data_IF_521807433434
#
_entry.id   IF_521807433434
#
_cell.length_a   1.000
_cell.length_b   1.000
_cell.length_c   1.000
_cell.angle_alpha   90.00
_cell.angle_beta   90.00
_cell.angle_gamma   90.00
#
_symmetry.space_group_name_H-M   'P 1'
#
loop_
_entity.id
_entity.type
_entity.pdbx_description
1 polymer ?
#
# COMPACT_ATOMS: atom_id res chain seq x y z
N UNK A 1 0.66 -15.59 -7.39
CA UNK A 1 1.37 -16.20 -6.43
C UNK A 1 3.12 -15.87 -6.71
N UNK A 2 3.74 -15.65 -7.43
CA UNK A 2 5.34 -15.37 -7.50
C UNK A 2 5.40 -13.74 -7.27
N UNK A 3 4.31 -12.89 -7.50
CA UNK A 3 4.47 -11.42 -7.96
C UNK A 3 4.98 -11.12 -6.52
N UNK A 4 4.19 -11.41 -5.23
CA UNK A 4 4.25 -11.17 -3.98
C UNK A 4 6.09 -11.35 -3.37
N UNK A 5 6.55 -12.23 -3.49
CA UNK A 5 8.21 -12.98 -3.51
C UNK A 5 9.00 -11.86 -4.12
N UNK A 6 8.64 -11.64 -5.89
CA UNK A 6 9.31 -10.84 -6.79
C UNK A 6 9.74 -9.29 -5.66
N UNK A 7 8.67 -8.85 -5.19
CA UNK A 7 8.71 -7.51 -4.86
C UNK A 7 9.08 -7.40 -3.54
N UNK A 8 9.16 -8.74 -2.73
CA UNK A 8 10.14 -8.25 -1.71
C UNK A 8 11.48 -8.71 -1.71
N UNK A 9 11.56 -9.21 -2.89
CA UNK A 9 13.39 -9.71 -3.20
C UNK A 9 13.56 -8.37 -3.71
N UNK A 10 12.84 -7.48 -4.17
CA UNK A 10 13.18 -6.55 -4.73
C UNK A 10 13.00 -6.52 -6.41
N UNK A 11 13.19 -7.48 -7.32
CA UNK A 11 12.99 -8.22 -8.47
C UNK A 11 11.92 -7.29 -9.15
N UNK A 12 12.20 -5.72 -9.68
CA UNK A 12 10.74 -4.86 -9.92
C UNK A 12 11.01 -5.21 -11.07
N UNK A 13 12.35 -5.29 -12.20
CA UNK A 13 12.35 -4.83 -13.40
C UNK A 13 12.75 -6.38 -14.13
N UNK A 14 13.14 -6.40 -14.98
CA UNK A 14 13.78 -7.26 -16.36
C UNK A 14 13.18 -8.73 -16.46
N UNK A 15 13.35 -9.68 -17.07
CA UNK A 15 12.85 -10.36 -17.52
C UNK A 15 12.27 -11.28 -16.79
N UNK A 16 12.68 -12.05 -15.83
CA UNK A 16 11.99 -12.73 -14.79
C UNK A 16 10.88 -12.13 -14.01
N UNK A 17 10.52 -10.87 -13.99
CA UNK A 17 9.15 -10.52 -13.88
C UNK A 17 8.06 -10.36 -14.52
N UNK A 18 8.91 -10.40 -15.76
CA UNK A 18 8.47 -9.84 -17.01
C UNK A 18 7.45 -11.61 -17.76
N UNK A 19 8.37 -12.59 -17.61
CA UNK A 19 8.10 -13.93 -17.66
C UNK A 19 6.87 -14.89 -16.75
N UNK A 20 7.29 -14.71 -15.67
CA UNK A 20 5.85 -14.28 -14.58
C UNK A 20 4.61 -13.57 -14.52
N UNK A 21 4.70 -12.56 -15.31
CA UNK A 21 3.45 -11.88 -15.18
C UNK A 21 2.75 -11.81 -16.80
N UNK A 22 3.65 -12.33 -17.81
CA UNK A 22 3.21 -12.84 -19.55
C UNK A 22 2.49 -14.62 -18.66
N UNK A 23 3.14 -14.83 -17.75
CA UNK A 23 2.65 -16.95 -17.43
C UNK A 23 1.22 -16.06 -16.75
N UNK A 24 0.96 -15.51 -15.76
CA UNK A 24 0.25 -15.19 -15.17
C UNK A 24 -1.06 -14.36 -16.49
N UNK A 25 -0.55 -13.24 -16.81
CA UNK A 25 -1.34 -12.50 -17.62
C UNK A 25 -2.05 -13.03 -19.64
N UNK A 26 -1.03 -14.22 -19.66
CA UNK A 26 -1.51 -14.71 -20.61
C UNK A 26 -2.93 -15.47 -20.98
N UNK A 27 -3.67 -15.94 -20.21
CA UNK A 27 -4.26 -16.87 -19.90
C UNK A 27 -5.54 -15.59 -19.91
N UNK A 28 -5.43 -14.49 -19.15
CA UNK A 28 -6.62 -13.70 -19.24
C UNK A 28 -6.46 -13.14 -20.58
N UNK A 29 -5.78 -12.15 -20.88
CA UNK A 29 -5.54 -11.46 -22.45
C UNK A 29 -6.22 -12.23 -23.12
N UNK A 30 -5.70 -13.42 -23.52
CA UNK A 30 -6.68 -14.71 -24.42
C UNK A 30 -8.03 -14.60 -24.16
N UNK A 31 -8.80 -14.40 -23.12
CA UNK A 31 -10.13 -14.21 -23.07
C UNK A 31 -10.70 -12.63 -23.44
N UNK A 32 -10.00 -11.59 -23.57
CA UNK A 32 -10.37 -10.91 -24.06
C UNK A 32 -10.81 -9.96 -23.11
N UNK A 33 -9.70 -10.14 -22.06
CA UNK A 33 -10.22 -8.62 -20.45
C UNK A 33 -9.58 -7.18 -20.99
N UNK A 34 -10.34 -6.21 -20.47
CA UNK A 34 -10.02 -5.24 -21.00
C UNK A 34 -9.86 -3.85 -19.45
N UNK A 35 -10.38 -4.60 -18.52
CA UNK A 35 -9.64 -3.92 -17.47
C UNK A 35 -8.96 -5.24 -16.32
N UNK A 36 -8.21 -4.87 -16.13
CA UNK A 36 -7.12 -5.32 -15.02
C UNK A 36 -7.15 -4.64 -13.55
N UNK A 37 -7.49 -5.26 -12.79
CA UNK A 37 -7.40 -4.14 -10.93
C UNK A 37 -6.75 -5.26 -10.20
N UNK A 38 -5.80 -4.57 -10.21
CA UNK A 38 -4.31 -4.41 -8.89
C UNK A 38 -4.89 -5.48 -7.57
N UNK A 39 -5.24 -5.86 -7.56
CA UNK A 39 -6.08 -6.17 -6.07
C UNK A 39 -5.23 -6.09 -4.68
N UNK A 40 -3.81 -6.45 -4.83
CA UNK A 40 -2.88 -6.90 -4.05
C UNK A 40 -2.17 -5.25 -3.82
N UNK A 41 -1.67 -5.20 -2.57
CA UNK A 41 -0.34 -4.14 -2.02
C UNK A 41 0.40 -4.16 -2.71
N UNK A 42 1.33 -5.30 -3.14
CA UNK A 42 2.48 -5.52 -3.79
C UNK A 42 2.48 -5.14 -5.33
N UNK A 43 1.18 -5.45 -6.24
CA UNK A 43 1.20 -5.43 -8.04
C UNK A 43 1.33 -3.64 -7.95
N UNK A 44 1.11 -2.63 -7.24
CA UNK A 44 1.23 -1.38 -8.30
C UNK A 44 3.06 -1.64 -8.22
N UNK A 45 3.42 -2.46 -7.65
CA UNK A 45 4.91 -2.18 -7.71
C UNK A 45 5.73 -2.49 -8.70
N UNK A 46 4.84 -3.86 -9.45
CA UNK A 46 5.38 -4.10 -10.61
C UNK A 46 4.34 -3.53 -11.92
N UNK A 47 3.86 -2.62 -11.51
CA UNK A 47 3.01 -1.72 -12.73
C UNK A 47 3.81 -1.47 -13.84
N UNK A 48 4.98 -1.05 -13.79
CA UNK A 48 5.29 -1.21 -15.26
C UNK A 48 5.50 -2.16 -16.05
N UNK A 49 5.81 -3.76 -15.38
CA UNK A 49 5.94 -4.79 -15.80
C UNK A 49 4.82 -5.37 -16.50
N UNK A 50 3.40 -5.14 -15.58
CA UNK A 50 2.29 -5.52 -15.79
C UNK A 50 1.75 -4.35 -16.85
N UNK A 51 2.32 -3.61 -16.91
CA UNK A 51 1.88 -3.06 -18.18
C UNK A 51 1.90 -3.27 -19.99
N UNK A 52 3.31 -3.01 -19.56
CA UNK A 52 3.91 -4.04 -20.67
C UNK A 52 3.76 -5.11 -21.05
N UNK A 53 3.06 -6.29 -21.12
CA UNK A 53 2.79 -7.82 -20.71
C UNK A 53 1.09 -7.19 -20.83
N UNK A 54 0.47 -6.49 -20.42
CA UNK A 54 -1.31 -6.37 -20.36
C UNK A 54 -1.61 -5.49 -21.70
N UNK A 55 -0.23 -4.87 -22.20
CA UNK A 55 -0.45 -3.29 -23.42
C UNK A 55 -1.66 -2.56 -23.04
N UNK A 56 -1.22 -1.50 -24.35
CA UNK A 56 -2.06 -0.03 -23.62
C UNK A 56 -3.93 -0.46 -24.19
N UNK A 57 -4.18 -1.62 -24.21
CA UNK A 57 -5.65 -1.61 -24.26
C UNK A 57 -6.51 -1.99 -23.76
N UNK A 58 -5.44 -2.78 -22.33
CA UNK A 58 -6.13 -3.13 -20.74
C UNK A 58 -5.79 -1.88 -19.58
N UNK A 59 -7.19 -1.25 -19.32
CA UNK A 59 -7.69 -0.43 -18.48
C UNK A 59 -6.84 -1.58 -16.94
N UNK A 60 -5.76 -0.45 -16.27
CA UNK A 60 -5.25 -0.76 -15.02
C UNK A 60 -6.04 -0.15 -14.05
N UNK A 61 -6.34 -0.66 -13.22
CA UNK A 61 -7.01 0.16 -11.63
C UNK A 61 -6.10 -0.21 -10.50
N UNK A 62 -5.33 0.53 -10.07
CA UNK A 62 -4.78 0.37 -8.90
C UNK A 62 -5.91 0.74 -7.41
N UNK A 63 -5.97 -0.18 -6.97
CA UNK A 63 -6.56 0.09 -5.57
C UNK A 63 -6.09 0.72 -4.44
N UNK A 64 -4.79 0.82 -4.63
CA UNK A 64 -3.97 2.02 -3.22
C UNK A 64 -4.26 3.23 -3.61
N UNK A 65 -4.53 3.12 -4.79
CA UNK A 65 -4.49 4.99 -5.31
C UNK A 65 -5.73 5.13 -5.21
N UNK A 66 -7.00 5.09 -6.00
CA UNK A 66 -8.39 4.71 -5.26
C UNK A 66 -8.82 4.71 -4.40
N UNK A 67 -8.16 4.14 -3.34
CA UNK A 67 -8.39 4.09 -2.12
C UNK A 67 -7.82 5.02 -1.45
N UNK A 68 -7.14 5.86 -1.56
CA UNK A 68 -6.22 7.05 -0.89
C UNK A 68 -7.13 8.03 -1.71
N UNK A 69 -7.86 8.13 -2.54
CA UNK A 69 -8.65 9.16 -3.46
C UNK A 69 -9.33 9.27 -2.61
N UNK A 70 -10.06 8.08 -2.62
CA UNK A 70 -11.66 8.30 -1.47
C UNK A 70 -11.81 8.06 0.01
N UNK A 71 -10.12 8.05 0.27
CA UNK A 71 -10.02 8.25 1.49
C UNK A 71 -9.98 9.97 2.04
N UNK A 72 -9.34 10.83 0.48
CA UNK A 72 -8.95 12.02 0.68
C UNK A 72 -10.31 13.14 0.56
N UNK A 73 -11.34 12.45 -0.23
CA UNK A 73 -12.77 12.69 -0.38
C UNK A 73 -12.96 12.64 0.96
N UNK A 74 -13.19 11.46 1.53
CA UNK A 74 -14.28 11.54 2.90
C UNK A 74 -13.70 12.20 3.94
N UNK A 75 -12.61 12.36 4.05
CA UNK A 75 -11.71 13.09 5.13
C UNK A 75 -12.31 15.04 4.68
N UNK A 76 -12.24 15.46 3.08
CA UNK A 76 -12.90 16.61 2.80
C UNK A 76 -14.01 16.97 2.80
N UNK A 77 -15.02 16.10 2.73
CA UNK A 77 -16.62 16.18 3.07
C UNK A 77 -16.48 15.97 4.26
N UNK A 78 -16.15 15.14 5.47
CA UNK A 78 -16.43 15.31 6.84
C UNK A 78 -15.45 16.41 7.36
N UNK A 79 -14.91 17.55 7.17
CA UNK A 79 -14.17 18.51 7.28
C UNK A 79 -12.82 18.07 8.61
N UNK A 80 -12.49 16.49 8.27
CA UNK A 80 -11.55 16.05 8.90
C UNK A 80 -9.79 16.00 8.20
N UNK A 81 -10.06 16.98 7.24
CA UNK A 81 -8.62 17.23 6.84
C UNK A 81 -7.54 17.90 8.02
N UNK A 82 -6.30 17.90 8.12
CA UNK A 82 -5.97 18.50 8.88
C UNK A 82 -4.77 19.54 7.70
N UNK A 83 -5.50 20.85 8.41
CA UNK A 83 -5.03 22.03 7.32
C UNK A 83 -3.81 23.04 7.56
N UNK A 84 -3.58 22.30 8.36
CA UNK A 84 -1.84 23.55 9.14
C UNK A 84 -0.66 23.25 8.06
N UNK A 85 -0.02 23.96 8.37
CA UNK A 85 1.28 24.00 7.61
C UNK A 85 2.27 23.10 8.08
N UNK A 86 1.72 22.25 8.77
CA UNK A 86 2.68 21.32 9.18
C UNK A 86 2.87 20.17 9.16
N UNK A 87 3.98 19.55 8.08
CA UNK A 87 4.51 18.27 8.07
C UNK A 87 4.36 16.94 8.96
N UNK A 88 3.86 16.31 9.22
CA UNK A 88 3.71 15.28 9.97
C UNK A 88 4.88 14.05 10.13
N UNK A 89 5.38 13.69 10.80
CA UNK A 89 6.36 12.51 10.51
C UNK A 89 5.05 10.90 10.58
N UNK A 90 4.81 10.62 9.58
CA UNK A 90 4.64 9.38 10.03
C UNK A 90 4.52 8.73 10.75
N UNK A 91 3.87 7.46 11.52
CA UNK A 91 4.16 6.88 12.23
C UNK A 91 3.89 5.08 11.64
N UNK A 92 4.50 4.44 11.25
CA UNK A 92 4.33 3.28 11.21
C UNK A 92 4.01 2.03 11.73
N UNK A 93 3.02 1.44 12.14
CA UNK A 93 3.24 0.32 13.71
C UNK A 93 2.88 -1.03 12.59
N UNK A 94 3.61 -1.86 13.14
CA UNK A 94 3.47 -3.53 12.55
C UNK A 94 3.45 -4.32 13.65
N UNK A 95 3.11 -5.23 13.15
CA UNK A 95 2.69 -6.63 14.19
C UNK A 95 3.84 -7.31 14.57
N UNK A 96 4.49 -7.32 13.63
CA UNK A 96 6.33 -7.94 13.66
C UNK A 96 7.02 -7.29 12.80
N UNK A 97 8.40 -7.31 13.43
CA UNK A 97 9.17 -6.43 12.61
C UNK A 97 10.55 -7.24 12.34
N UNK A 98 10.35 -8.19 11.53
CA UNK A 98 11.41 -9.40 10.82
C UNK A 98 12.73 -8.32 10.15
N UNK A 99 13.76 -8.91 10.76
CA UNK A 99 15.45 -8.37 10.06
C UNK A 99 15.22 -7.55 8.96
N UNK A 100 14.85 -8.01 7.53
CA UNK A 100 14.86 -7.56 6.85
C UNK A 100 13.63 -6.29 6.41
N UNK A 101 13.06 -6.34 7.33
CA UNK A 101 11.71 -5.46 7.22
C UNK A 101 12.29 -3.96 6.76
N UNK A 102 13.27 -3.13 6.55
CA UNK A 102 13.52 -1.77 6.54
C UNK A 102 14.38 -2.05 4.99
N UNK A 103 14.67 -3.21 4.42
CA UNK A 103 14.62 -3.09 2.46
C UNK A 103 12.93 -3.66 2.39
N UNK A 104 11.95 -4.20 2.32
CA UNK A 104 10.95 -4.23 2.33
C UNK A 104 10.42 -2.82 2.45
N UNK A 105 10.21 -2.36 3.19
CA UNK A 105 9.97 -0.83 3.97
C UNK A 105 10.17 0.09 2.69
N UNK A 106 11.62 -0.11 2.48
CA UNK A 106 12.23 0.94 1.41
C UNK A 106 11.65 0.66 0.47
N UNK A 107 10.86 0.09 -0.66
CA UNK A 107 10.36 -0.42 -1.76
C UNK A 107 8.82 0.25 -1.32
N UNK A 108 8.04 0.48 -0.50
CA UNK A 108 6.89 0.80 -0.12
C UNK A 108 6.84 2.54 -0.09
N UNK A 109 8.06 2.28 0.93
CA UNK A 109 8.09 4.25 1.80
C UNK A 109 8.85 4.78 0.64
N UNK A 110 8.74 5.86 0.25
CA UNK A 110 9.62 6.53 -0.69
C UNK A 110 9.68 8.11 -0.03
N UNK A 111 9.48 8.23 1.24
CA UNK A 111 9.37 9.32 1.76
C UNK A 111 10.56 9.29 3.25
N UNK A 112 10.71 10.53 3.15
CA UNK A 112 12.20 11.34 3.83
C UNK A 112 12.62 10.95 5.59
N UNK A 113 11.45 10.82 5.68
CA UNK A 113 11.22 10.36 7.39
C UNK A 113 9.84 9.52 7.81
N UNK A 114 9.77 8.66 8.65
CA UNK A 114 9.12 7.76 9.46
C UNK A 114 9.26 7.38 10.46
N UNK A 115 8.57 7.24 11.34
CA UNK A 115 8.77 6.63 12.62
C UNK A 115 8.25 4.86 12.86
N UNK A 116 9.26 4.22 13.14
CA UNK A 116 8.55 2.59 13.42
C UNK A 116 8.47 2.36 13.93
N UNK A 117 7.36 1.61 14.19
CA UNK A 117 6.87 1.09 16.05
C UNK A 117 6.66 -0.40 15.99
N UNK A 118 6.62 -1.72 16.63
CA UNK A 118 6.54 -2.64 16.82
C UNK A 118 5.26 -2.81 17.40
N UNK A 119 4.21 -3.10 17.25
CA UNK A 119 3.01 -3.54 18.45
C UNK A 119 2.46 -4.57 18.69
N UNK A 120 3.16 -5.31 19.15
CA UNK A 120 2.56 -6.79 19.20
C UNK A 120 0.62 -6.88 19.25
N UNK A 121 0.22 -8.14 19.17
CA UNK A 121 -1.18 -8.42 19.03
C UNK A 121 -1.70 -8.73 20.32
N UNK A 122 -0.65 -9.09 21.07
CA UNK A 122 -1.25 -9.15 22.47
C UNK A 122 -2.00 -7.92 23.21
N UNK A 123 -0.74 -6.83 22.72
CA UNK A 123 -0.56 -5.32 23.48
C UNK A 123 -2.52 -4.65 22.18
N UNK A 124 -3.14 -5.49 21.74
CA UNK A 124 -4.54 -4.87 20.91
C UNK A 124 -5.79 -5.41 21.91
N UNK A 125 -5.75 -6.89 22.70
CA UNK A 125 -5.87 -7.29 23.40
C UNK A 125 -6.61 -7.45 24.61
N UNK A 126 -6.22 -6.01 25.47
CA UNK A 126 -6.59 -5.66 26.91
C UNK A 126 -6.04 -4.00 26.91
N UNK A 127 -6.00 -2.85 25.99
CA UNK A 127 -6.01 -1.65 26.63
C UNK A 127 -6.00 -0.89 25.27
N UNK A 128 -8.06 -0.93 25.09
CA UNK A 128 -8.39 -0.11 24.19
C UNK A 128 -8.41 1.58 24.99
N UNK A 129 -7.93 1.09 26.27
CA UNK A 129 -8.42 2.50 27.18
C UNK A 129 -7.30 3.04 27.15
N UNK A 130 -5.84 3.33 26.47
CA UNK A 130 -4.93 4.18 26.40
C UNK A 130 -4.90 5.14 25.05
N UNK A 131 -5.34 4.12 23.97
CA UNK A 131 -6.31 4.68 22.75
C UNK A 131 -7.27 6.18 22.58
N UNK A 132 -7.97 5.51 23.68
CA UNK A 132 -9.03 6.22 23.73
C UNK A 132 -9.14 7.87 24.31
N UNK A 133 -7.52 7.78 24.78
CA UNK A 133 -7.00 9.08 25.63
C UNK A 133 -6.61 9.97 24.30
N UNK A 134 -6.21 9.45 22.99
CA UNK A 134 -5.77 10.14 21.73
C UNK A 134 -7.36 10.33 20.95
N UNK A 135 -8.28 9.76 21.44
CA UNK A 135 -9.17 9.98 20.06
C UNK A 135 -10.29 11.34 20.93
N UNK A 136 -10.09 11.27 22.51
CA UNK A 136 -10.58 12.22 23.48
C UNK A 136 -10.11 13.39 23.30
N UNK A 137 -8.66 13.31 23.40
CA UNK A 137 -8.06 14.55 22.76
C UNK A 137 -8.02 15.67 21.93
N UNK A 138 -8.72 14.73 20.53
CA UNK A 138 -9.16 15.34 19.18
C UNK A 138 -11.03 16.16 19.56
N UNK A 139 -11.44 15.66 20.52
CA UNK A 139 -12.43 15.69 20.39
C UNK A 139 -12.82 17.22 21.52
N UNK A 140 -11.88 17.19 22.33
CA UNK A 140 -11.77 18.73 23.49
C UNK A 140 -11.18 19.73 23.04
N UNK A 141 -11.43 20.26 21.85
CA UNK A 141 -11.11 21.44 21.51
C UNK A 141 -12.44 21.86 20.25
N UNK A 142 -13.01 22.36 20.99
CA UNK A 142 -14.06 23.72 20.52
C UNK A 142 -13.84 24.83 20.69
#
# INVERSE_FOLDING_TARGET
>A
PLFVPLVEEGWLHGPVPEQVAEHYLGPLLERGIDTLILGCTHYPLLAKVIRRVAGPSVRMVDTAEETGHRVREFLDRNRLRETSARTPVPLLCFSDLPPYYRNVLAIFWKGDHVRIRECGLENFSGKMDQNQQLAHHLQGRN
#
